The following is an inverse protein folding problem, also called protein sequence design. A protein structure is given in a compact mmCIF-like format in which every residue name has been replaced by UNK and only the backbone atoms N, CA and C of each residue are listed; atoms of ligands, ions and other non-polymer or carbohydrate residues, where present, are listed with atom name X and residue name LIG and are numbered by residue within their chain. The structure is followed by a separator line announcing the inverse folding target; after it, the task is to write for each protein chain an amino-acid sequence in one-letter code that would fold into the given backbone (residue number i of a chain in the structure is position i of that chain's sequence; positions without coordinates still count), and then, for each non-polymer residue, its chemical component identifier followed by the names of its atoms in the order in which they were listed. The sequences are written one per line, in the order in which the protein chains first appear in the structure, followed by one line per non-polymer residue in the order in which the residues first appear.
data_IF_072657127870
#
_entry.id   IF_072657127870
#
_cell.length_a   1.000
_cell.length_b   1.000
_cell.length_c   1.000
_cell.angle_alpha   90.00
_cell.angle_beta   90.00
_cell.angle_gamma   90.00
#
_symmetry.space_group_name_H-M   'P 1'
#
loop_
_entity.id
_entity.type
_entity.pdbx_description
1 polymer ?
#
# COMPACT_ATOMS: atom_id res chain seq x y z
N UNK A 1 -51.11 -36.36 -0.15
CA UNK A 1 -49.92 -35.53 0.84
C UNK A 1 -49.21 -35.86 1.05
N UNK A 2 -48.21 -36.83 1.15
CA UNK A 2 -46.63 -37.63 1.06
C UNK A 2 -46.18 -37.37 -0.11
N UNK A 3 -46.84 -36.82 -1.29
CA UNK A 3 -46.04 -36.75 -2.60
C UNK A 3 -45.64 -35.54 -2.41
N UNK A 4 -46.15 -34.50 -1.89
CA UNK A 4 -46.38 -32.92 -2.22
C UNK A 4 -45.35 -32.79 -1.33
N UNK A 5 -44.99 -32.86 0.10
CA UNK A 5 -43.77 -32.90 0.65
C UNK A 5 -42.18 -33.53 -0.35
N UNK A 6 -42.21 -33.99 -0.22
CA UNK A 6 -41.29 -34.56 -1.16
C UNK A 6 -40.90 -33.75 -2.64
N UNK A 7 -41.27 -33.10 -2.92
CA UNK A 7 -41.49 -32.42 -3.94
C UNK A 7 -40.60 -31.24 -3.30
N UNK A 8 -41.02 -30.73 -2.34
CA UNK A 8 -40.65 -28.99 -1.56
C UNK A 8 -39.24 -29.46 -1.25
N UNK A 9 -39.37 -30.89 -0.41
CA UNK A 9 -38.07 -31.15 -0.14
C UNK A 9 -37.03 -30.79 -0.47
N UNK A 10 -37.37 -31.36 -2.12
CA UNK A 10 -36.49 -31.19 -3.37
C UNK A 10 -36.23 -29.82 -4.00
N UNK A 11 -37.40 -29.20 -4.14
CA UNK A 11 -36.82 -27.79 -4.04
C UNK A 11 -35.69 -26.67 -2.76
N UNK A 12 -36.30 -27.41 -2.08
CA UNK A 12 -35.36 -26.71 -1.02
C UNK A 12 -33.95 -27.14 -1.12
N UNK A 13 -33.44 -28.27 -1.16
CA UNK A 13 -32.14 -28.42 -2.04
C UNK A 13 -31.80 -27.57 -2.93
N UNK A 14 -32.53 -27.45 -4.12
CA UNK A 14 -31.78 -26.58 -5.56
C UNK A 14 -31.80 -25.02 -4.63
N UNK A 15 -32.24 -24.90 -4.01
CA UNK A 15 -31.90 -23.66 -3.16
C UNK A 15 -30.68 -23.03 -3.00
N UNK A 16 -30.20 -24.24 -2.32
CA UNK A 16 -28.87 -24.09 -1.53
C UNK A 16 -27.94 -24.16 -2.58
N UNK A 17 -27.84 -24.70 -3.95
CA UNK A 17 -27.22 -24.32 -4.53
C UNK A 17 -27.36 -23.33 -5.74
N UNK A 18 -27.85 -21.71 -5.32
CA UNK A 18 -28.25 -20.91 -5.91
C UNK A 18 -27.55 -20.07 -5.38
N UNK A 19 -26.52 -19.70 -4.70
CA UNK A 19 -25.52 -18.77 -4.65
C UNK A 19 -24.54 -18.74 -5.45
N UNK A 20 -24.77 -19.19 -6.32
CA UNK A 20 -23.41 -18.75 -7.78
C UNK A 20 -23.45 -18.13 -8.67
N UNK A 21 -24.59 -17.13 -7.73
CA UNK A 21 -25.03 -15.54 -8.71
C UNK A 21 -24.36 -14.65 -8.64
N UNK A 22 -23.73 -14.25 -7.41
CA UNK A 22 -23.84 -13.07 -6.96
C UNK A 22 -21.83 -13.19 -6.10
N UNK A 23 -21.23 -14.40 -6.66
CA UNK A 23 -19.87 -14.39 -6.25
C UNK A 23 -19.25 -13.85 -7.64
N UNK A 24 -18.31 -12.43 -6.69
CA UNK A 24 -17.69 -11.98 -7.95
C UNK A 24 -16.76 -12.78 -8.73
N UNK A 25 -16.60 -12.16 -10.12
CA UNK A 25 -15.53 -12.96 -10.38
C UNK A 25 -14.08 -12.94 -10.04
N UNK A 26 -13.81 -14.05 -10.07
CA UNK A 26 -12.21 -14.51 -9.43
C UNK A 26 -11.26 -13.70 -10.32
N UNK A 27 -10.42 -12.63 -9.52
CA UNK A 27 -9.31 -11.80 -10.41
C UNK A 27 -8.75 -13.42 -11.49
N UNK A 28 -8.18 -13.50 -12.45
CA UNK A 28 -7.65 -14.47 -13.15
C UNK A 28 -6.34 -14.37 -12.32
N UNK A 29 -6.01 -15.54 -12.50
CA UNK A 29 -4.73 -16.30 -11.59
C UNK A 29 -2.86 -15.83 -12.42
N UNK A 30 -3.30 -15.88 -14.11
CA UNK A 30 -2.40 -15.07 -14.60
C UNK A 30 -1.83 -13.11 -14.13
N UNK A 31 -3.30 -12.50 -14.18
CA UNK A 31 -3.52 -11.27 -13.47
C UNK A 31 -2.58 -10.94 -11.98
N UNK A 32 -2.75 -12.38 -11.16
CA UNK A 32 -2.46 -12.36 -10.11
C UNK A 32 -0.74 -12.55 -9.87
N UNK A 33 -0.80 -13.48 -10.53
CA UNK A 33 1.17 -13.65 -10.45
C UNK A 33 1.74 -13.40 -11.79
N UNK A 34 1.67 -12.36 -11.98
CA UNK A 34 2.62 -11.04 -13.05
C UNK A 34 3.45 -10.70 -12.07
N UNK A 35 4.52 -10.90 -12.80
CA UNK A 35 5.17 -9.86 -12.43
C UNK A 35 5.43 -8.41 -12.21
N UNK A 36 5.42 -7.90 -11.00
CA UNK A 36 4.91 -6.03 -10.94
C UNK A 36 5.55 -5.34 -11.94
N UNK A 37 5.67 -4.22 -11.84
CA UNK A 37 6.40 -3.57 -13.03
C UNK A 37 7.36 -3.31 -11.84
N UNK A 38 8.61 -3.76 -12.73
CA UNK A 38 9.55 -2.72 -11.46
C UNK A 38 10.27 -1.60 -11.93
N UNK A 39 10.06 -0.55 -11.04
CA UNK A 39 10.53 1.14 -11.54
C UNK A 39 12.15 0.88 -11.89
N UNK A 40 12.19 1.79 -12.79
CA UNK A 40 13.11 2.01 -13.89
C UNK A 40 14.51 2.16 -13.29
N UNK A 41 14.45 2.79 -12.22
CA UNK A 41 15.71 2.69 -11.27
C UNK A 41 15.74 1.35 -10.40
N UNK A 42 15.23 0.39 -10.66
CA UNK A 42 15.27 -1.24 -10.52
C UNK A 42 16.21 -1.73 -11.38
N UNK A 43 16.24 -1.66 -12.90
CA UNK A 43 16.98 -2.31 -13.54
C UNK A 43 17.90 -2.16 -13.26
N UNK A 44 19.07 -1.23 -13.05
CA UNK A 44 20.23 -1.21 -12.97
C UNK A 44 20.73 -2.01 -11.82
N UNK A 45 19.77 -2.54 -10.52
CA UNK A 45 20.00 -3.04 -9.16
C UNK A 45 20.09 -4.88 -10.04
N UNK A 46 18.99 -5.12 -10.75
CA UNK A 46 18.69 -6.27 -11.34
C UNK A 46 19.96 -6.82 -11.96
N UNK A 47 20.83 -5.55 -12.48
CA UNK A 47 22.02 -5.90 -13.80
C UNK A 47 23.40 -6.57 -13.12
N UNK A 48 23.26 -5.51 -11.80
CA UNK A 48 24.83 -5.99 -10.92
C UNK A 48 24.17 -5.51 -9.30
N UNK A 49 23.64 -6.86 -8.56
CA UNK A 49 23.22 -6.79 -7.13
C UNK A 49 24.52 -6.50 -6.78
N UNK A 50 25.44 -7.54 -6.86
CA UNK A 50 26.77 -6.55 -6.40
C UNK A 50 27.52 -5.63 -5.88
N UNK A 51 27.67 -4.66 -7.29
CA UNK A 51 28.27 -3.31 -7.69
C UNK A 51 27.42 -2.26 -6.61
N UNK A 52 25.54 -2.69 -6.61
CA UNK A 52 24.79 -1.69 -6.25
C UNK A 52 24.82 -1.89 -4.64
N UNK A 53 25.33 -3.64 -3.92
CA UNK A 53 25.34 -3.87 -2.67
C UNK A 53 26.58 -2.65 -2.11
N UNK A 54 27.80 -2.95 -3.09
CA UNK A 54 28.78 -2.13 -2.23
C UNK A 54 29.11 -0.74 -2.20
N UNK A 55 28.57 -0.27 -3.75
CA UNK A 55 28.54 1.33 -3.39
C UNK A 55 27.48 1.67 -1.92
N UNK A 56 25.86 0.93 -1.91
CA UNK A 56 25.69 0.88 -0.48
C UNK A 56 26.29 1.18 0.40
N UNK A 57 26.93 0.10 0.90
CA UNK A 57 27.79 -0.28 2.18
C UNK A 57 29.07 0.53 2.05
N UNK A 58 29.57 1.12 1.08
CA UNK A 58 30.83 2.50 0.86
C UNK A 58 30.30 4.12 1.44
N UNK A 59 28.59 3.79 0.96
CA UNK A 59 27.95 5.13 1.41
C UNK A 59 27.43 5.03 3.01
N UNK A 60 27.33 3.88 3.34
CA UNK A 60 27.07 3.83 4.62
C UNK A 60 27.60 3.83 5.59
N UNK A 61 29.28 3.41 5.62
CA UNK A 61 30.81 3.68 6.12
C UNK A 61 30.94 5.54 5.77
N UNK A 62 30.59 5.93 4.82
CA UNK A 62 30.60 7.20 5.14
C UNK A 62 29.78 8.29 5.87
N UNK A 63 28.33 7.61 5.66
CA UNK A 63 27.46 8.40 6.63
C UNK A 63 27.79 7.73 8.13
N UNK A 64 28.03 6.94 8.40
CA UNK A 64 28.44 6.31 9.58
C UNK A 64 29.79 7.08 10.32
N UNK A 65 30.88 7.34 9.25
CA UNK A 65 31.88 8.75 9.82
C UNK A 65 31.44 9.99 9.81
N UNK A 66 30.73 10.02 8.66
CA UNK A 66 30.08 11.51 9.28
C UNK A 66 28.82 11.42 10.65
N UNK A 67 28.46 11.03 10.90
CA UNK A 67 27.80 10.67 12.37
C UNK A 67 28.26 10.95 13.15
N UNK A 68 29.61 10.26 13.46
CA UNK A 68 30.00 10.02 14.32
C UNK A 68 30.97 11.22 15.04
N UNK A 69 30.95 12.24 13.67
CA UNK A 69 31.81 13.62 13.67
C UNK A 69 30.91 14.69 14.05
N UNK A 70 29.46 14.77 13.67
CA UNK A 70 28.66 15.57 13.85
C UNK A 70 28.01 15.59 15.18
N UNK A 71 27.61 16.85 16.06
CA UNK A 71 27.15 16.72 17.26
C UNK A 71 25.23 16.48 16.90
N UNK A 72 24.93 15.45 17.88
CA UNK A 72 23.46 15.27 17.79
C UNK A 72 22.80 16.87 18.07
N UNK A 73 21.62 16.63 17.34
CA UNK A 73 20.90 17.64 18.06
C UNK A 73 20.57 17.53 19.53
N UNK A 74 20.43 19.04 20.60
CA UNK A 74 20.13 18.67 21.70
C UNK A 74 18.74 18.88 21.87
N UNK A 75 18.18 17.71 22.83
CA UNK A 75 16.32 17.67 23.06
C UNK A 75 15.37 18.71 23.21
N UNK A 76 15.98 19.48 23.30
CA UNK A 76 15.09 21.07 23.13
C UNK A 76 15.33 21.53 21.80
N UNK A 77 16.37 21.12 20.77
CA UNK A 77 16.09 21.75 19.47
C UNK A 77 15.05 20.80 19.11
N UNK A 78 15.56 19.31 19.24
CA UNK A 78 14.68 18.50 18.81
C UNK A 78 12.97 18.53 19.11
N UNK A 79 12.41 18.64 20.45
CA UNK A 79 11.22 19.24 21.29
C UNK A 79 10.58 20.54 20.09
N UNK A 80 11.36 21.71 19.92
CA UNK A 80 11.09 22.79 19.05
C UNK A 80 11.05 22.41 17.91
N UNK A 81 11.39 21.56 17.17
CA UNK A 81 11.04 21.26 15.46
C UNK A 81 10.11 20.00 15.51
N UNK A 82 9.92 19.47 16.80
CA UNK A 82 8.97 18.85 16.65
C UNK A 82 7.56 19.22 17.15
N UNK A 83 7.41 20.49 17.85
CA UNK A 83 6.16 21.29 18.01
C UNK A 83 5.67 21.96 16.30
N UNK A 84 7.01 22.58 15.67
CA UNK A 84 6.91 23.14 14.48
C UNK A 84 6.50 22.07 13.51
N UNK A 85 6.21 20.95 13.54
CA UNK A 85 6.35 20.43 12.27
C UNK A 85 4.36 19.88 12.85
N UNK A 86 4.49 19.76 14.29
CA UNK A 86 2.76 19.01 14.35
C UNK A 86 1.98 20.62 14.11
N UNK A 87 2.66 21.66 14.16
CA UNK A 87 1.80 22.80 14.35
C UNK A 87 0.85 22.81 12.86
N UNK A 88 2.45 22.64 11.85
CA UNK A 88 2.08 22.61 10.53
C UNK A 88 1.34 21.71 10.20
N UNK A 89 1.54 20.17 10.41
CA UNK A 89 0.51 19.20 10.13
C UNK A 89 -0.94 19.32 10.44
N UNK A 90 -1.10 20.15 11.73
CA UNK A 90 -2.73 20.36 11.93
C UNK A 90 -3.29 21.37 11.37
N UNK A 91 -2.36 22.68 10.51
CA UNK A 91 -2.90 23.66 9.54
C UNK A 91 -2.92 22.79 8.81
N UNK A 92 -2.01 22.24 8.10
CA UNK A 92 -2.59 21.71 6.38
C UNK A 92 -3.86 20.51 6.91
N UNK A 93 -4.25 19.68 8.12
CA UNK A 93 -5.53 19.11 8.12
C UNK A 93 -6.72 20.02 8.20
N UNK A 94 -6.32 20.92 8.88
CA UNK A 94 -8.10 22.23 8.57
C UNK A 94 -7.48 22.41 7.49
N UNK A 95 -6.73 22.56 6.49
CA UNK A 95 -7.09 22.94 4.74
C UNK A 95 -7.54 21.52 4.54
N UNK A 96 -8.73 20.91 4.06
CA UNK A 96 -9.49 20.43 3.81
C UNK A 96 -9.04 20.78 2.04
N UNK A 97 -7.94 19.63 1.30
CA UNK A 97 -8.44 19.27 0.26
C UNK A 97 -9.15 19.04 -0.11
N UNK A 98 -10.41 19.35 -0.60
CA UNK A 98 -11.51 19.39 -0.84
C UNK A 98 -12.57 20.24 -1.64
N UNK A 99 -11.62 21.07 -2.74
CA UNK A 99 -12.53 21.10 -3.96
C UNK A 99 -11.64 21.06 -5.29
N UNK A 100 -12.11 19.78 -6.12
CA UNK A 100 -11.41 19.07 -7.36
C UNK A 100 -10.59 17.98 -7.11
N UNK A 101 -10.91 17.22 -6.95
CA UNK A 101 -10.48 15.96 -7.47
C UNK A 101 -11.46 15.37 -8.33
N UNK A 102 -11.59 15.33 -9.29
CA UNK A 102 -12.96 14.64 -10.31
C UNK A 102 -12.36 13.04 -9.96
N UNK A 103 -13.80 12.48 -9.90
CA UNK A 103 -13.67 10.98 -9.88
C UNK A 103 -13.11 10.21 -10.80
N UNK A 104 -12.38 9.16 -10.58
CA UNK A 104 -11.38 8.43 -11.21
C UNK A 104 -10.17 8.34 -11.21
N UNK A 105 -9.61 10.03 -10.61
CA UNK A 105 -8.22 10.75 -10.69
C UNK A 105 -7.23 9.51 -9.95
N UNK A 106 -6.51 8.77 -10.27
CA UNK A 106 -5.05 7.86 -9.55
C UNK A 106 -4.68 8.84 -8.59
N UNK A 107 -4.41 10.18 -8.96
CA UNK A 107 -3.17 10.96 -8.15
C UNK A 107 -4.13 11.50 -6.68
N UNK A 108 -5.58 11.13 -6.21
CA UNK A 108 -5.83 11.45 -5.29
C UNK A 108 -5.62 10.20 -4.36
N UNK A 109 -5.36 10.38 -3.04
CA UNK A 109 -5.50 9.45 -2.13
C UNK A 109 -7.22 8.45 -1.77
N UNK A 110 -7.45 6.93 -1.75
CA UNK A 110 -8.76 6.50 -2.00
C UNK A 110 -9.12 7.01 -0.70
N UNK A 111 -10.50 7.70 -0.45
CA UNK A 111 -11.35 8.26 0.53
C UNK A 111 -11.45 6.82 1.48
#
# INVERSE_FOLDING_TARGET
MRRIWGALLLAGLAGCGDMVGDYPALMPTDRLLAEPALPGHAGDAARDPAAMGSALDARGQSLAGRARSAPAAADGELQRRAQALRARARALSQQSPAEDCPEGSADCAPN
#
